data_IF_399122515468
#
_entry.id   IF_399122515468
#
_cell.length_a   1.000
_cell.length_b   1.000
_cell.length_c   1.000
_cell.angle_alpha   90.00
_cell.angle_beta   90.00
_cell.angle_gamma   90.00
#
_symmetry.space_group_name_H-M   'P 1'
#
loop_
_entity.id
_entity.type
_entity.pdbx_description
1 polymer ?
#
# COMPACT_ATOMS: atom_id res chain seq x y z
N UNK A 1 -12.77 5.01 33.66
CA UNK A 1 -12.20 3.73 33.02
C UNK A 1 -12.94 2.92 32.64
N UNK A 2 -14.20 2.46 33.18
CA UNK A 2 -15.40 1.39 33.20
C UNK A 2 -15.82 2.16 32.11
N UNK A 3 -16.25 3.65 31.94
CA UNK A 3 -17.14 4.31 31.31
C UNK A 3 -16.37 4.49 29.94
N UNK A 4 -15.14 4.45 29.50
CA UNK A 4 -14.16 4.63 28.32
C UNK A 4 -14.50 3.30 27.74
N UNK A 5 -14.16 2.24 28.88
CA UNK A 5 -14.34 0.68 27.96
C UNK A 5 -16.06 0.74 27.53
N UNK A 6 -17.11 0.79 28.12
CA UNK A 6 -18.12 0.52 28.03
C UNK A 6 -18.35 1.26 26.43
N UNK A 7 -17.47 2.55 26.22
CA UNK A 7 -17.98 3.46 25.36
C UNK A 7 -17.05 2.83 23.87
N UNK A 8 -15.90 2.19 24.79
CA UNK A 8 -15.13 1.66 23.49
C UNK A 8 -16.07 0.17 23.06
N UNK A 9 -16.67 -0.67 24.15
CA UNK A 9 -17.60 -1.53 23.92
C UNK A 9 -18.74 -1.41 23.04
N UNK A 10 -19.22 -0.34 23.03
CA UNK A 10 -19.88 0.39 21.81
C UNK A 10 -19.98 0.55 20.66
N UNK A 11 -19.12 1.12 20.25
CA UNK A 11 -17.95 1.29 19.30
C UNK A 11 -17.34 -0.05 18.58
N UNK A 12 -18.27 -0.72 17.90
CA UNK A 12 -18.07 -2.16 16.98
C UNK A 12 -16.77 -2.06 16.24
N UNK A 13 -16.80 -0.66 15.36
CA UNK A 13 -15.70 -0.32 14.66
C UNK A 13 -14.76 -0.44 15.31
N UNK A 14 -14.16 0.99 16.17
CA UNK A 14 -13.21 0.62 17.08
C UNK A 14 -12.43 -0.55 17.69
N UNK A 15 -13.10 -1.66 18.15
CA UNK A 15 -13.03 -2.52 18.28
C UNK A 15 -12.56 -3.68 17.34
N UNK A 16 -12.96 -3.36 16.43
CA UNK A 16 -12.68 -4.29 15.16
C UNK A 16 -11.31 -4.01 14.88
N UNK A 17 -10.64 -2.36 14.67
CA UNK A 17 -9.37 -2.23 14.51
C UNK A 17 -8.46 -2.34 15.45
N UNK A 18 -9.00 -2.09 16.56
CA UNK A 18 -7.78 -2.23 17.42
C UNK A 18 -7.71 -4.23 17.73
N UNK A 19 -9.07 -4.83 17.86
CA UNK A 19 -9.16 -6.26 17.29
C UNK A 19 -8.19 -6.56 16.49
N UNK A 20 -8.18 -6.28 15.53
CA UNK A 20 -7.53 -6.65 14.01
C UNK A 20 -5.68 -6.30 14.50
N UNK A 21 -5.34 -5.28 15.15
CA UNK A 21 -4.29 -4.88 15.25
C UNK A 21 -3.66 -5.74 16.03
N UNK A 22 -4.06 -6.24 16.96
CA UNK A 22 -3.89 -7.03 18.15
C UNK A 22 -3.39 -8.55 17.35
N UNK A 23 -4.78 -9.17 17.09
CA UNK A 23 -4.55 -10.41 15.91
C UNK A 23 -3.27 -10.62 15.75
N UNK A 24 -3.13 -9.03 13.87
CA UNK A 24 -2.00 -9.55 13.68
C UNK A 24 -0.37 -8.98 14.45
N UNK A 25 -0.35 -8.69 15.89
CA UNK A 25 0.20 -9.03 16.40
C UNK A 25 0.74 -10.43 17.29
N UNK A 26 -0.41 -11.01 17.32
CA UNK A 26 -0.74 -12.69 17.94
C UNK A 26 -0.31 -13.47 17.41
N UNK A 27 -1.11 -13.47 16.33
CA UNK A 27 -0.94 -14.43 14.77
C UNK A 27 -0.74 -13.67 13.74
N UNK A 28 0.39 -13.72 13.25
CA UNK A 28 0.98 -13.45 11.89
C UNK A 28 0.79 -14.03 10.91
N UNK A 29 -0.37 -13.69 10.14
CA UNK A 29 -0.50 -14.62 8.63
C UNK A 29 0.84 -14.81 7.66
N UNK A 30 1.78 -16.04 8.08
CA UNK A 30 2.96 -16.00 6.80
C UNK A 30 2.23 -15.59 5.48
N UNK A 31 3.28 -14.31 4.66
CA UNK A 31 3.09 -13.95 3.38
C UNK A 31 2.56 -15.16 2.39
N UNK A 32 3.50 -15.76 2.66
CA UNK A 32 3.13 -17.20 1.97
C UNK A 32 1.56 -17.93 1.79
N UNK A 33 1.02 -17.42 2.88
CA UNK A 33 -0.34 -18.27 3.22
C UNK A 33 -2.02 -17.31 2.75
N UNK A 34 -0.92 -15.77 2.39
CA UNK A 34 -2.06 -14.88 2.82
C UNK A 34 -3.16 -15.18 1.34
N UNK A 35 -4.73 -15.24 0.95
CA UNK A 35 -5.27 -15.49 0.64
C UNK A 35 -5.13 -14.53 -0.80
N UNK A 36 -4.67 -13.22 -0.52
CA UNK A 36 -4.70 -12.36 -1.51
C UNK A 36 -3.72 -12.75 -2.41
N UNK A 37 -2.86 -13.84 -2.34
CA UNK A 37 -2.10 -14.53 -3.84
C UNK A 37 -2.83 -14.92 -4.19
N UNK A 38 -3.90 -16.21 -3.88
CA UNK A 38 -4.76 -16.67 -4.80
C UNK A 38 -5.36 -15.35 -5.80
N UNK A 39 -6.25 -14.37 -5.50
CA UNK A 39 -6.27 -13.45 -6.13
C UNK A 39 -5.36 -12.68 -7.19
N UNK A 40 -4.12 -12.63 -6.64
CA UNK A 40 -3.55 -12.43 -7.70
C UNK A 40 -2.79 -13.30 -9.25
N UNK A 41 -2.82 -14.54 -8.13
CA UNK A 41 -2.72 -15.64 -9.09
C UNK A 41 -3.82 -15.80 -10.02
N UNK A 42 -5.23 -15.60 -9.42
CA UNK A 42 -6.28 -15.52 -10.62
C UNK A 42 -6.25 -14.29 -11.56
N UNK A 43 -6.07 -13.29 -11.27
CA UNK A 43 -5.49 -11.92 -11.88
C UNK A 43 -4.72 -12.19 -13.08
N UNK A 44 -3.82 -12.98 -12.74
CA UNK A 44 -2.78 -12.93 -14.16
C UNK A 44 -3.21 -14.54 -15.11
N UNK A 45 -3.68 -15.17 -14.70
CA UNK A 45 -4.78 -16.20 -15.11
C UNK A 45 -5.19 -15.83 -16.01
N UNK A 46 -6.70 -15.13 -15.33
CA UNK A 46 -7.03 -14.15 -16.35
C UNK A 46 -6.98 -13.41 -17.52
N UNK A 47 -5.98 -12.76 -17.66
CA UNK A 47 -5.34 -11.91 -18.49
C UNK A 47 -4.58 -12.36 -19.21
N UNK A 48 -3.90 -13.68 -18.62
CA UNK A 48 -3.23 -14.74 -19.98
C UNK A 48 -4.38 -15.13 -20.91
N UNK A 49 -5.55 -15.44 -20.77
CA UNK A 49 -6.53 -15.24 -21.62
C UNK A 49 -7.56 -14.49 -22.47
N UNK A 50 -6.85 -13.14 -21.64
CA UNK A 50 -7.97 -11.97 -22.46
C UNK A 50 -7.21 -10.55 -22.89
N UNK A 51 -6.02 -10.84 -22.37
CA UNK A 51 -4.97 -9.84 -22.84
C UNK A 51 -3.82 -10.56 -24.13
N UNK A 52 -4.80 -10.10 -25.17
CA UNK A 52 -4.40 -10.22 -26.43
C UNK A 52 -3.58 -9.43 -27.56
N UNK A 53 -2.07 -9.84 -27.68
CA UNK A 53 -1.77 -9.18 -29.08
C UNK A 53 -2.53 -8.04 -29.69
N UNK A 54 -3.87 -7.96 -30.42
CA UNK A 54 -3.96 -7.66 -31.39
C UNK A 54 -4.42 -6.38 -31.74
N UNK A 55 -5.12 -6.05 -30.39
CA UNK A 55 -5.02 -4.20 -30.64
C UNK A 55 -4.61 -2.91 -29.46
N UNK A 56 -4.70 -2.04 -29.45
CA UNK A 56 -4.09 -1.61 -28.11
C UNK A 56 -5.58 -1.37 -27.34
N UNK A 57 -6.52 -0.58 -28.40
CA UNK A 57 -8.31 -0.12 -27.71
C UNK A 57 -9.08 -1.49 -27.24
N UNK A 58 -8.52 -2.84 -27.78
CA UNK A 58 -9.04 -3.57 -27.41
C UNK A 58 -8.65 -4.28 -26.15
N UNK A 59 -7.37 -4.33 -25.63
CA UNK A 59 -6.44 -4.93 -24.64
C UNK A 59 -7.13 -3.54 -23.96
N UNK A 60 -6.98 -2.01 -23.90
CA UNK A 60 -7.54 -1.77 -23.22
C UNK A 60 -9.16 -2.16 -22.21
N UNK A 61 -9.94 -2.15 -23.33
CA UNK A 61 -11.25 -2.64 -23.37
C UNK A 61 -11.59 -4.15 -22.04
N UNK A 62 -10.42 -4.89 -22.82
CA UNK A 62 -10.64 -6.10 -22.04
C UNK A 62 -9.92 -6.00 -20.61
N UNK A 63 -8.98 -5.24 -20.27
CA UNK A 63 -8.57 -5.16 -19.25
C UNK A 63 -10.00 -4.46 -18.13
N UNK A 64 -10.34 -3.77 -19.41
CA UNK A 64 -11.73 -2.81 -18.06
C UNK A 64 -12.70 -3.73 -17.75
N UNK A 65 -13.05 -4.88 -18.31
CA UNK A 65 -14.00 -5.86 -18.21
C UNK A 65 -13.53 -6.97 -17.46
N UNK A 66 -12.10 -7.09 -17.66
CA UNK A 66 -11.47 -7.90 -16.53
C UNK A 66 -11.46 -7.53 -15.00
N UNK A 67 -11.12 -6.32 -15.00
CA UNK A 67 -11.25 -5.68 -14.01
C UNK A 67 -12.63 -5.88 -13.19
N UNK A 68 -13.59 -4.70 -13.94
CA UNK A 68 -15.18 -5.10 -13.34
C UNK A 68 -15.78 -6.56 -12.91
N UNK A 69 -15.05 -7.63 -13.77
CA UNK A 69 -15.30 -8.88 -13.89
C UNK A 69 -15.02 -9.65 -12.62
N UNK A 70 -13.53 -8.72 -12.17
CA UNK A 70 -12.94 -9.23 -11.12
C UNK A 70 -14.06 -8.63 -9.53
N UNK A 71 -13.74 -7.58 -9.62
CA UNK A 71 -14.32 -6.57 -8.83
C UNK A 71 -15.92 -6.24 -8.32
N UNK A 72 -17.01 -6.51 -9.19
CA UNK A 72 -18.09 -6.31 -9.41
C UNK A 72 -18.77 -7.73 -8.35
N UNK A 73 -18.82 -8.78 -8.99
CA UNK A 73 -18.81 -9.96 -8.46
C UNK A 73 -18.82 -10.25 -6.54
N UNK A 74 -17.58 -10.08 -6.74
CA UNK A 74 -16.65 -10.31 -5.27
C UNK A 74 -17.79 -8.79 -4.26
N UNK A 75 -17.83 -7.58 -4.55
CA UNK A 75 -18.39 -6.57 -3.78
C UNK A 75 -19.86 -6.65 -3.91
N UNK A 76 -21.17 -7.17 -4.99
CA UNK A 76 -22.18 -7.90 -4.66
C UNK A 76 -21.82 -9.28 -3.34
N UNK A 77 -21.18 -10.43 -3.43
CA UNK A 77 -21.52 -10.87 -3.03
C UNK A 77 -21.62 -10.83 -1.50
N UNK A 78 -19.70 -9.86 -0.88
CA UNK A 78 -19.75 -8.84 0.22
C UNK A 78 -21.32 -8.55 0.19
N UNK A 79 -21.54 -7.61 -0.09
CA UNK A 79 -22.78 -6.90 0.02
C UNK A 79 -24.29 -7.73 0.58
N UNK A 80 -24.39 -9.17 -0.38
CA UNK A 80 -25.36 -9.78 -0.17
C UNK A 80 -25.31 -10.51 1.48
N UNK A 81 -23.97 -11.30 1.11
CA UNK A 81 -23.48 -11.62 2.50
C UNK A 81 -24.13 -11.33 3.70
N UNK A 82 -23.65 -10.26 3.66
CA UNK A 82 -23.34 -8.73 5.36
C UNK A 82 -25.13 -9.41 5.88
N UNK A 83 -26.22 -9.46 5.15
CA UNK A 83 -27.71 -9.62 5.76
C UNK A 83 -27.45 -11.09 6.63
N UNK A 84 -27.03 -12.09 5.98
CA UNK A 84 -26.96 -13.38 6.25
C UNK A 84 -26.31 -13.77 7.70
N UNK A 85 -24.87 -12.30 7.94
CA UNK A 85 -24.31 -12.82 8.75
C UNK A 85 -24.85 -12.80 10.26
N UNK A 86 -24.74 -13.75 11.00
CA UNK A 86 -25.11 -13.62 12.73
C UNK A 86 -24.42 -12.80 12.92
N UNK A 87 -23.35 -12.18 12.98
CA UNK A 87 -22.29 -11.36 13.71
C UNK A 87 -21.69 -10.48 12.70
N UNK A 88 -21.86 -9.59 12.76
CA UNK A 88 -21.76 -8.58 11.70
C UNK A 88 -20.34 -8.16 12.06
N UNK A 89 -19.76 -7.70 13.43
CA UNK A 89 -18.64 -7.04 13.58
C UNK A 89 -17.70 -8.10 13.72
N UNK A 90 -18.03 -9.77 13.49
CA UNK A 90 -17.03 -10.39 13.00
C UNK A 90 -16.64 -10.84 11.92
N UNK A 91 -17.62 -10.38 11.08
CA UNK A 91 -17.68 -10.17 9.66
C UNK A 91 -16.74 -9.48 8.93
N UNK A 92 -16.88 -8.14 9.50
CA UNK A 92 -15.92 -6.92 9.38
C UNK A 92 -14.64 -6.72 9.77
N UNK A 93 -14.38 -7.86 11.31
CA UNK A 93 -12.99 -7.71 11.18
C UNK A 93 -12.29 -8.98 10.98
N UNK A 94 -13.13 -9.95 10.13
CA UNK A 94 -12.68 -10.95 9.24
C UNK A 94 -12.21 -10.31 8.36
N UNK A 95 -13.00 -9.41 7.37
CA UNK A 95 -12.17 -8.67 6.11
C UNK A 95 -10.87 -8.01 6.53
N UNK A 96 -11.37 -7.08 7.42
CA UNK A 96 -10.27 -6.26 7.80
C UNK A 96 -8.89 -6.93 8.11
N UNK A 97 -8.57 -8.20 8.72
CA UNK A 97 -7.85 -8.99 8.75
C UNK A 97 -7.17 -9.67 7.37
N UNK A 98 -8.19 -9.41 6.42
CA UNK A 98 -7.92 -9.99 4.96
C UNK A 98 -7.43 -8.99 4.46
N UNK A 99 -7.14 -7.82 4.44
CA UNK A 99 -6.97 -6.47 3.98
C UNK A 99 -5.78 -5.94 4.22
N UNK A 100 -5.74 -5.74 5.98
CA UNK A 100 -4.58 -5.45 6.06
C UNK A 100 -3.45 -6.19 6.39
N UNK A 101 -2.13 -5.36 6.26
CA UNK A 101 -0.77 -6.39 5.55
C UNK A 101 0.58 -5.38 6.31
N UNK A 102 0.26 -5.32 7.37
CA UNK A 102 1.57 -4.82 8.25
C UNK A 102 2.56 -5.55 8.69
N UNK A 103 2.55 -6.87 9.15
CA UNK A 103 3.69 -7.31 9.66
C UNK A 103 4.42 -7.70 8.33
N UNK A 104 3.83 -7.88 6.99
CA UNK A 104 4.63 -8.29 6.20
C UNK A 104 5.59 -6.94 5.87
N UNK A 105 4.87 -5.58 5.76
CA UNK A 105 5.99 -4.73 5.42
C UNK A 105 6.93 -4.53 6.80
N UNK A 106 6.58 -4.73 7.65
CA UNK A 106 7.20 -4.39 8.73
C UNK A 106 8.84 -5.68 8.85
N UNK A 107 8.35 -7.22 8.52
CA UNK A 107 9.39 -8.16 8.12
C UNK A 107 10.33 -7.96 7.03
N UNK A 108 9.83 -7.37 6.21
CA UNK A 108 10.32 -6.86 4.90
C UNK A 108 11.71 -5.80 4.87
N UNK A 109 10.87 -4.61 5.73
CA UNK A 109 12.11 -3.79 6.37
C UNK A 109 13.50 -4.33 6.92
N UNK A 110 12.96 -4.81 8.39
CA UNK A 110 13.37 -5.54 8.87
C UNK A 110 15.18 -6.78 8.64
N UNK A 111 14.50 -7.55 7.15
CA UNK A 111 15.22 -8.42 7.14
C UNK A 111 15.90 -7.34 5.46
N UNK A 112 15.41 -6.49 5.18
CA UNK A 112 16.30 -6.07 3.81
C UNK A 112 17.26 -4.85 4.78
N UNK A 113 16.95 -4.46 6.07
CA UNK A 113 17.80 -3.39 6.84
C UNK A 113 18.88 -4.79 7.43
N UNK A 114 18.75 -5.96 7.84
CA UNK A 114 20.04 -6.70 8.25
C UNK A 114 20.97 -6.85 6.78
N UNK A 115 19.87 -7.35 5.84
CA UNK A 115 20.67 -8.02 4.60
C UNK A 115 21.86 -6.97 3.62
N UNK A 116 20.77 -5.33 4.30
CA UNK A 116 21.98 -4.03 3.50
C UNK A 116 23.02 -3.45 4.43
N UNK A 117 23.03 -3.71 6.21
CA UNK A 117 24.06 -3.83 6.63
C UNK A 117 24.94 -4.31 6.58
N UNK A 118 25.08 -5.74 6.25
CA UNK A 118 25.77 -6.75 6.32
C UNK A 118 26.58 -6.76 4.73
N UNK A 119 25.92 -5.88 4.14
CA UNK A 119 26.16 -5.66 2.05
C UNK A 119 25.82 -6.76 1.50
N UNK A 120 25.23 -7.48 1.94
CA UNK A 120 24.13 -9.30 1.13
C UNK A 120 23.33 -8.23 0.25
N UNK A 121 23.80 -8.07 -1.05
CA UNK A 121 22.81 -7.82 -2.39
C UNK A 121 22.33 -8.87 -2.93
N UNK A 122 22.65 -9.70 -2.57
CA UNK A 122 21.93 -11.43 -3.18
C UNK A 122 20.39 -11.40 -1.92
N UNK A 123 20.77 -11.73 -1.09
CA UNK A 123 19.49 -11.64 0.02
C UNK A 123 18.50 -10.43 -0.14
N UNK A 124 19.52 -9.22 -0.19
CA UNK A 124 18.50 -7.98 -0.22
C UNK A 124 17.59 -7.95 -1.72
N UNK A 125 18.16 -8.71 -3.10
CA UNK A 125 17.42 -8.52 -4.40
C UNK A 125 15.89 -9.47 -4.13
N UNK A 126 16.63 -10.95 -3.61
CA UNK A 126 15.79 -11.57 -3.04
C UNK A 126 14.63 -11.25 -2.65
N UNK A 127 14.77 -10.69 -1.45
CA UNK A 127 13.27 -10.02 -0.88
C UNK A 127 13.10 -8.92 -1.73
N UNK A 128 13.40 -8.00 -2.30
CA UNK A 128 12.69 -6.94 -3.13
C UNK A 128 12.30 -7.75 -4.55
N UNK A 129 12.27 -8.71 -4.71
CA UNK A 129 11.88 -9.22 -6.57
C UNK A 129 10.38 -9.72 -6.62
N UNK A 130 9.58 -10.01 -5.31
CA UNK A 130 8.61 -9.97 -5.29
C UNK A 130 7.50 -8.81 -5.25
N UNK A 131 8.37 -7.83 -4.61
CA UNK A 131 7.75 -6.28 -4.96
C UNK A 131 7.76 -5.27 -6.10
N UNK A 132 8.68 -6.09 -6.62
CA UNK A 132 9.32 -4.90 -7.46
C UNK A 132 9.08 -5.06 -9.25
N UNK A 133 8.57 -4.47 -10.28
CA UNK A 133 8.06 -5.06 -11.58
C UNK A 133 9.27 -4.69 -12.37
N UNK A 134 10.18 -4.28 -11.84
CA UNK A 134 11.73 -4.10 -12.49
C UNK A 134 12.70 -4.88 -12.08
N UNK A 135 13.88 -5.55 -12.83
CA UNK A 135 15.17 -5.81 -12.65
C UNK A 135 15.61 -5.47 -11.54
N UNK A 136 16.25 -6.81 -10.58
CA UNK A 136 16.79 -6.38 -9.61
C UNK A 136 17.80 -7.21 -9.75
N UNK A 137 18.01 -7.78 -10.64
CA UNK A 137 19.75 -8.58 -10.61
C UNK A 137 20.89 -7.54 -11.08
N UNK A 138 20.47 -6.06 -11.32
CA UNK A 138 21.57 -5.44 -11.48
C UNK A 138 21.81 -4.36 -10.66
N UNK A 139 20.77 -4.50 -9.58
CA UNK A 139 21.30 -3.35 -8.64
C UNK A 139 22.07 -3.27 -7.90
N UNK A 140 22.90 -2.41 -8.00
CA UNK A 140 24.01 -2.00 -6.66
C UNK A 140 23.28 -1.89 -5.40
N UNK A 141 23.81 -1.46 -4.10
CA UNK A 141 23.72 -1.45 -3.30
C UNK A 141 22.66 -0.23 -2.92
N UNK A 142 23.27 0.99 -3.71
CA UNK A 142 22.64 2.23 -3.67
C UNK A 142 21.13 2.04 -4.18
N UNK A 143 21.02 1.04 -5.17
CA UNK A 143 19.86 1.28 -6.17
C UNK A 143 19.05 0.02 -4.65
N UNK A 144 19.29 -1.41 -4.28
CA UNK A 144 18.56 -1.97 -3.72
C UNK A 144 17.91 -0.90 -2.12
N UNK A 145 18.80 0.42 -1.59
CA UNK A 145 18.40 1.13 -0.74
C UNK A 145 17.18 1.64 -1.32
N UNK A 146 17.20 2.29 -2.46
CA UNK A 146 16.38 3.19 -3.40
C UNK A 146 15.21 2.47 -3.24
N UNK A 147 15.45 1.29 -3.92
CA UNK A 147 14.18 0.48 -4.33
C UNK A 147 13.51 0.06 -2.76
N UNK A 148 14.36 -0.66 -1.96
CA UNK A 148 13.76 -0.71 -0.48
C UNK A 148 12.87 0.43 0.10
N UNK A 149 13.63 1.64 0.02
CA UNK A 149 12.82 2.50 1.18
C UNK A 149 11.72 2.55 -0.35
N UNK A 150 11.41 2.80 -1.18
CA UNK A 150 9.90 2.88 -1.89
C UNK A 150 8.92 1.98 -1.34
N UNK A 151 9.60 0.81 -1.53
CA UNK A 151 8.71 -0.10 -1.55
C UNK A 151 8.71 -0.69 0.16
N UNK A 152 8.72 0.03 1.13
CA UNK A 152 8.45 -0.07 2.11
C UNK A 152 7.50 0.74 2.92
N UNK A 153 7.45 2.28 2.19
CA UNK A 153 7.24 3.36 2.10
C UNK A 153 5.75 3.26 1.55
N UNK A 154 5.41 2.64 -0.05
CA UNK A 154 4.51 2.18 -0.24
C UNK A 154 3.42 1.65 0.07
N UNK A 155 4.09 0.47 0.96
CA UNK A 155 3.84 -0.98 1.63
C UNK A 155 2.95 -0.59 2.84
N UNK A 156 3.58 0.04 3.69
CA UNK A 156 2.59 0.89 4.62
C UNK A 156 2.03 2.00 4.38
N UNK A 157 1.71 2.67 3.62
CA UNK A 157 0.47 3.85 2.63
C UNK A 157 -0.53 2.98 1.98
N UNK A 158 -0.54 2.06 1.51
CA UNK A 158 -1.34 1.27 0.72
C UNK A 158 -1.87 0.13 1.84
N UNK A 159 -1.08 -0.77 2.12
CA UNK A 159 -1.03 -1.98 2.36
C UNK A 159 -2.11 -1.61 4.56
N UNK A 160 -2.05 -0.54 4.95
CA UNK A 160 -2.32 0.16 6.06
C UNK A 160 -2.86 1.09 6.23
N UNK A 161 -2.31 2.07 5.97
CA UNK A 161 -3.26 3.29 5.71
C UNK A 161 -4.00 3.11 4.85
N UNK A 162 -4.09 2.96 3.49
CA UNK A 162 -4.89 3.09 2.85
C UNK A 162 -6.42 1.86 3.21
N UNK A 163 -5.95 1.11 3.50
CA UNK A 163 -6.72 0.26 4.08
C UNK A 163 -7.61 0.40 5.35
N UNK A 164 -6.91 1.26 6.43
CA UNK A 164 -7.69 1.92 7.63
C UNK A 164 -8.66 3.20 6.97
N UNK A 165 -8.08 3.62 5.99
CA UNK A 165 -9.00 5.18 5.69
C UNK A 165 -10.34 4.11 5.15
N UNK A 166 -10.19 3.33 4.28
CA UNK A 166 -11.34 2.80 3.40
C UNK A 166 -12.23 2.12 4.13
N UNK A 167 -11.99 1.24 5.36
CA UNK A 167 -12.29 0.74 6.18
C UNK A 167 -13.74 2.06 7.57
N UNK A 168 -12.76 2.96 7.58
CA UNK A 168 -13.78 4.21 7.97
C UNK A 168 -14.68 4.53 7.35
N UNK A 169 -14.14 4.03 6.02
CA UNK A 169 -15.58 5.07 5.20
C UNK A 169 -16.80 3.35 4.29
N UNK A 170 -16.18 2.89 4.38
CA UNK A 170 -17.18 1.62 4.03
C UNK A 170 -16.49 0.44 4.74
N UNK A 171 -16.55 0.26 5.70
CA UNK A 171 -16.27 -0.62 7.10
C UNK A 171 -15.22 -1.64 6.21
N UNK A 172 -15.14 -3.39 6.62
CA UNK A 172 -14.76 -4.27 6.14
C UNK A 172 -14.99 -4.59 4.97
N UNK A 173 -15.83 -4.48 4.58
CA UNK A 173 -15.85 -4.37 2.60
C UNK A 173 -14.95 -3.24 1.83
N UNK A 174 -15.33 -2.09 2.08
CA UNK A 174 -14.48 -0.95 2.09
C UNK A 174 -12.98 -1.03 2.32
N UNK A 175 -12.35 -1.28 3.48
CA UNK A 175 -10.99 -2.19 3.16
C UNK A 175 -10.94 -3.16 2.37
N UNK A 176 -11.43 -4.16 2.23
CA UNK A 176 -10.90 -5.42 1.49
C UNK A 176 -11.32 -5.01 -0.34
N UNK A 177 -12.20 -4.30 -0.75
CA UNK A 177 -12.15 -3.64 -1.96
C UNK A 177 -10.76 -2.86 -2.42
N UNK A 178 -11.07 -2.18 -1.43
CA UNK A 178 -9.51 -0.95 -1.39
C UNK A 178 -8.11 -2.51 -1.79
N UNK A 179 -7.66 -3.20 -0.72
CA UNK A 179 -7.10 -3.93 -0.53
C UNK A 179 -7.02 -5.05 -2.61
N UNK A 180 -7.85 -5.87 -2.57
CA UNK A 180 -8.18 -6.25 -3.85
C UNK A 180 -8.01 -5.16 -5.18
N UNK A 181 -8.64 -4.28 -5.07
CA UNK A 181 -8.06 -3.37 -6.36
C UNK A 181 -6.82 -2.78 -6.58
N UNK A 182 -6.13 -2.27 -4.98
CA UNK A 182 -4.39 -2.33 -5.44
C UNK A 182 -3.92 -3.33 -5.82
N UNK A 183 -4.27 -4.76 -5.48
CA UNK A 183 -3.47 -5.82 -5.94
C UNK A 183 -3.77 -6.31 -7.61
N UNK A 184 -4.72 -5.99 -8.16
CA UNK A 184 -4.93 -5.92 -9.24
C UNK A 184 -4.16 -5.18 -10.67
N UNK A 185 -3.91 -3.95 -9.66
CA UNK A 185 -3.14 -2.73 -10.29
C UNK A 185 -2.03 -3.16 -9.82
N UNK A 186 -1.05 -4.31 -8.93
CA UNK A 186 -0.15 -4.41 -9.09
C UNK A 186 0.00 -5.93 -10.30
N UNK A 187 -0.68 -6.38 -10.13
CA UNK A 187 -0.82 -7.79 -11.05
C UNK A 187 -1.02 -7.72 -12.21
N UNK A 188 -1.48 -6.47 -12.89
CA UNK A 188 -1.45 -5.98 -14.13
C UNK A 188 -0.96 -4.43 -14.80
N UNK A 189 0.62 -4.62 -13.65
CA UNK A 189 1.30 -2.96 -13.86
C UNK A 189 1.42 -2.47 -15.24
N UNK A 190 1.55 -1.29 -15.95
CA UNK A 190 2.01 -1.24 -17.09
C UNK A 190 3.20 -0.81 -17.04
N UNK A 191 3.64 -0.89 -16.04
CA UNK A 191 5.63 -0.93 -16.08
C UNK A 191 6.03 -2.77 -17.35
N UNK A 192 5.19 -3.68 -16.81
CA UNK A 192 5.15 -4.46 -18.07
C UNK A 192 4.23 -4.36 -19.37
N UNK A 193 5.56 -4.49 -20.31
CA UNK A 193 5.37 -4.14 -21.92
C UNK A 193 3.77 -4.55 -21.97
N UNK A 194 3.72 -5.82 -21.81
CA UNK A 194 2.52 -7.03 -21.83
C UNK A 194 1.26 -6.17 -21.21
N UNK A 195 1.11 -5.37 -20.07
CA UNK A 195 0.10 -4.67 -19.26
C UNK A 195 -0.19 -3.56 -19.90
N UNK A 196 0.62 -2.85 -20.54
CA UNK A 196 1.15 -1.41 -20.88
C UNK A 196 -0.72 -0.96 -20.82
N UNK A 197 -1.76 -1.21 -22.07
CA UNK A 197 -2.89 -0.84 -22.53
C UNK A 197 -3.83 -1.87 -21.44
N UNK A 198 -3.57 -2.92 -21.00
CA UNK A 198 -4.79 -4.31 -20.20
C UNK A 198 -4.53 -3.05 -18.81
N UNK A 199 -3.90 -3.03 -18.56
CA UNK A 199 -3.47 -2.34 -16.73
C UNK A 199 -4.05 -1.58 -16.47
N UNK A 200 -4.02 -0.43 -17.37
CA UNK A 200 -4.16 0.99 -17.60
C UNK A 200 -5.61 1.26 -16.30
N UNK A 201 -6.58 0.41 -16.69
CA UNK A 201 -7.93 0.97 -15.57
C UNK A 201 -7.60 0.48 -14.43
N UNK A 202 -6.50 -0.81 -13.93
CA UNK A 202 -6.71 -0.73 -12.35
C UNK A 202 -5.89 -0.27 -11.55
N UNK A 203 -4.98 0.20 -12.89
CA UNK A 203 -3.95 1.72 -12.01
C UNK A 203 -4.45 2.83 -11.63
N UNK A 204 -5.43 3.51 -13.11
CA UNK A 204 -6.33 4.63 -12.94
C UNK A 204 -7.01 4.43 -11.53
N UNK A 205 -7.88 3.46 -11.16
CA UNK A 205 -8.78 3.47 -10.30
C UNK A 205 -8.15 3.32 -9.01
N UNK A 206 -6.77 2.36 -9.06
CA UNK A 206 -6.17 2.24 -7.66
C UNK A 206 -5.22 3.70 -7.26
N UNK A 207 -5.31 4.68 -7.87
CA UNK A 207 -4.46 5.86 -8.41
C UNK A 207 -5.68 6.83 -7.93
N UNK A 208 -6.90 7.08 -8.14
CA UNK A 208 -8.26 7.37 -8.12
C UNK A 208 -8.19 7.35 -6.07
N UNK A 209 -8.16 5.81 -5.61
CA UNK A 209 -8.61 5.81 -4.48
C UNK A 209 -7.41 5.72 -3.59
N UNK A 210 -5.92 5.93 -4.19
CA UNK A 210 -5.09 6.31 -3.03
C UNK A 210 -4.98 7.64 -2.84
N UNK A 211 -5.29 8.98 -3.63
CA UNK A 211 -5.19 9.91 -3.70
C UNK A 211 -4.77 10.64 -2.13
N UNK A 212 -6.67 10.41 -1.76
CA UNK A 212 -6.68 11.14 -0.56
C UNK A 212 -6.24 10.65 0.39
N UNK A 213 -5.99 9.10 0.77
CA UNK A 213 -5.45 8.01 1.88
C UNK A 213 -3.98 9.16 1.73
N UNK A 214 -3.27 8.77 0.89
CA UNK A 214 -1.98 9.11 0.72
C UNK A 214 -1.65 10.62 1.33
N UNK A 215 -2.43 11.40 0.44
CA UNK A 215 -1.75 12.74 0.70
C UNK A 215 -2.60 12.98 2.43
N UNK A 216 -3.15 12.73 3.23
CA UNK A 216 -3.63 12.76 4.11
C UNK A 216 -2.68 12.76 5.50
N UNK A 217 -2.25 11.18 4.58
CA UNK A 217 -0.68 10.61 5.74
C UNK A 217 0.37 11.13 5.52
N UNK A 218 0.56 11.70 4.10
CA UNK A 218 1.74 13.02 3.85
C UNK A 218 1.45 14.09 4.87
N UNK A 219 0.44 14.75 4.83
CA UNK A 219 0.51 15.63 5.73
C UNK A 219 0.80 15.37 7.00
N UNK A 220 0.24 14.51 7.53
CA UNK A 220 0.59 13.72 9.00
C UNK A 220 2.06 13.62 9.10
N UNK A 221 3.06 13.08 8.02
CA UNK A 221 4.32 12.77 7.95
C UNK A 221 5.17 14.35 8.18
N UNK A 222 4.37 15.14 7.40
CA UNK A 222 5.43 16.43 7.46
C UNK A 222 5.29 17.04 8.71
N UNK A 223 4.39 17.17 10.06
CA UNK A 223 4.67 17.48 10.52
C UNK A 223 5.52 17.27 11.71
N UNK A 224 5.99 18.29 12.21
CA UNK A 224 6.75 18.10 13.39
C UNK A 224 8.34 18.75 12.64
N UNK A 225 9.26 18.03 13.34
CA UNK A 225 10.76 18.70 12.76
C UNK A 225 10.90 18.67 10.70
N UNK A 226 11.48 19.41 9.82
CA UNK A 226 11.55 19.81 9.18
C UNK A 226 9.94 20.06 8.51
N UNK A 227 9.26 20.32 8.67
CA UNK A 227 8.18 20.72 8.20
C UNK A 227 7.86 21.39 6.85
N UNK A 228 8.72 22.55 6.99
CA UNK A 228 8.37 23.82 5.75
C UNK A 228 8.96 22.81 4.82
N UNK A 229 10.77 21.90 4.94
CA UNK A 229 11.40 21.56 3.82
C UNK A 229 10.30 20.53 2.92
N UNK A 230 9.46 19.84 3.97
CA UNK A 230 8.93 18.58 3.68
C UNK A 230 7.90 19.15 2.45
N UNK A 231 6.80 20.00 2.88
CA UNK A 231 6.22 20.56 2.13
C UNK A 231 6.32 21.15 0.88
N UNK A 232 7.26 22.06 1.19
CA UNK A 232 8.18 22.79 -0.09
C UNK A 232 7.99 21.68 -1.04
N UNK A 233 9.14 20.74 -0.63
CA UNK A 233 9.33 19.56 -1.30
C UNK A 233 8.76 18.73 -1.83
N UNK A 234 7.15 18.14 -1.37
CA UNK A 234 5.76 17.89 -1.94
C UNK A 234 5.18 18.95 -2.94
N UNK A 235 4.96 20.01 -2.80
CA UNK A 235 4.60 20.76 -3.88
C UNK A 235 5.57 20.80 -5.25
N UNK A 236 6.82 21.08 -5.21
CA UNK A 236 7.60 21.38 -6.06
C UNK A 236 7.95 20.21 -6.75
N UNK A 237 8.11 18.40 -6.17
CA UNK A 237 8.40 17.28 -6.76
C UNK A 237 7.84 16.10 -6.46
N UNK A 238 6.42 16.35 -6.26
CA UNK A 238 5.09 15.33 -6.01
C UNK A 238 4.57 15.40 -7.68
N UNK A 239 4.01 16.65 -8.41
CA UNK A 239 3.98 16.47 -9.48
C UNK A 239 4.96 15.79 -10.87
N UNK A 240 5.96 15.52 -10.80
CA UNK A 240 6.96 14.78 -11.12
C UNK A 240 6.49 13.15 -11.48
N UNK A 241 6.51 12.76 -10.07
CA UNK A 241 5.70 11.06 -10.04
C UNK A 241 4.61 10.76 -10.83
N UNK A 242 4.73 9.89 -11.52
CA UNK A 242 3.50 9.21 -12.64
C UNK A 242 1.84 8.95 -11.63
N UNK A 243 2.16 9.19 -10.27
CA UNK A 243 0.81 8.57 -9.64
C UNK A 243 0.64 9.76 -8.76
N UNK A 244 -0.03 10.59 -8.24
CA UNK A 244 -0.23 11.40 -7.56
C UNK A 244 -0.35 11.19 -5.92
N UNK A 245 -0.83 10.25 -5.47
CA UNK A 245 -0.82 9.59 -3.98
C UNK A 245 0.62 9.29 -3.66
N UNK A 246 1.06 8.53 -4.61
CA UNK A 246 2.30 7.99 -3.93
C UNK A 246 3.30 8.95 -4.24
N UNK A 247 3.56 9.51 -5.25
CA UNK A 247 4.31 10.94 -5.15
C UNK A 247 4.31 12.19 -4.17
N UNK A 248 3.10 12.32 -3.39
CA UNK A 248 3.13 13.16 -2.15
C UNK A 248 3.75 11.90 -1.02
N UNK A 249 3.43 10.64 -0.62
CA UNK A 249 3.80 9.67 0.07
C UNK A 249 5.57 9.60 0.45
N UNK A 250 6.23 9.69 -0.97
CA UNK A 250 7.32 9.45 -1.40
C UNK A 250 8.13 10.80 -1.22
N UNK A 251 7.56 11.86 -1.54
CA UNK A 251 8.20 13.46 -1.84
C UNK A 251 8.14 13.65 -0.37
N UNK A 252 7.26 13.51 0.18
CA UNK A 252 7.34 13.85 1.82
C UNK A 252 8.72 12.96 2.86
N UNK A 253 8.86 11.92 2.47
CA UNK A 253 9.67 10.90 3.19
C UNK A 253 10.86 11.09 2.70
N UNK A 254 11.23 11.38 1.89
CA UNK A 254 11.61 11.50 0.85
C UNK A 254 13.20 13.33 1.48
N UNK A 255 12.15 14.09 1.33
CA UNK A 255 12.20 15.35 2.05
C UNK A 255 12.83 15.44 3.23
N UNK A 256 12.21 14.93 4.21
CA UNK A 256 11.90 14.56 5.62
C UNK A 256 12.98 14.61 5.95
N UNK A 257 13.66 13.00 5.62
CA UNK A 257 14.67 12.24 5.65
C UNK A 257 15.77 12.69 4.84
N UNK A 258 16.01 14.07 4.05
CA UNK A 258 17.25 14.29 2.64
C UNK A 258 17.34 12.70 2.04
N UNK A 259 16.65 12.14 1.79
CA UNK A 259 17.01 10.90 1.26
C UNK A 259 16.93 11.05 -0.41
N UNK A 260 17.49 10.64 -1.06
CA UNK A 260 16.92 10.80 -2.69
C UNK A 260 16.51 9.45 -3.69
N UNK A 261 15.07 9.37 -3.80
CA UNK A 261 14.52 8.52 -4.15
C UNK A 261 14.39 8.33 -5.94
N UNK A 262 13.89 7.36 -6.17
CA UNK A 262 13.19 7.77 -7.85
C UNK A 262 14.95 7.05 -8.78
N UNK A 263 15.02 8.25 -9.72
CA UNK A 263 16.22 7.50 -10.83
C UNK A 263 15.93 6.22 -11.62
N UNK A 264 17.15 5.94 -12.15
CA UNK A 264 17.08 5.04 -13.73
C UNK A 264 17.08 3.80 -12.68
N UNK A 265 15.69 3.11 -13.74
CA UNK A 265 15.10 1.50 -13.52
C UNK A 265 15.47 0.98 -14.68
N UNK A 266 15.83 -0.06 -14.62
CA UNK A 266 15.75 -1.19 -15.98
C UNK A 266 14.36 -2.12 -16.02
N UNK A 267 13.56 -1.88 -16.92
CA UNK A 267 12.01 -2.82 -17.28
C UNK A 267 12.79 -3.38 -18.73
N UNK A 268 12.98 -4.50 -18.39
CA UNK A 268 12.93 -5.76 -19.44
C UNK A 268 13.92 -5.18 -20.23
N UNK A 269 15.35 -5.10 -19.48
CA UNK A 269 16.16 -4.81 -20.55
C UNK A 269 16.37 -2.89 -21.08
N UNK A 270 15.38 -2.21 -20.64
CA UNK A 270 15.05 -0.78 -21.27
C UNK A 270 15.23 0.07 -19.68
N UNK A 271 16.05 0.95 -19.96
CA UNK A 271 16.77 1.88 -19.16
C UNK A 271 15.56 2.83 -19.08
N UNK A 272 15.19 3.04 -17.68
CA UNK A 272 13.67 4.26 -18.01
C UNK A 272 14.53 5.37 -16.35
N UNK A 273 14.48 6.33 -16.83
CA UNK A 273 14.92 7.19 -15.78
C UNK A 273 13.64 7.79 -15.48
N UNK A 274 13.35 7.56 -14.09
CA UNK A 274 12.14 8.20 -13.28
C UNK A 274 12.70 9.36 -12.60
N UNK A 275 11.67 10.87 -12.46
CA UNK A 275 12.09 11.62 -11.76
C UNK A 275 12.64 11.39 -10.22
N UNK A 276 13.81 11.75 -10.18
CA UNK A 276 14.35 11.94 -8.73
C UNK A 276 13.49 13.12 -7.99
N UNK A 277 13.45 12.37 -6.26
CA UNK A 277 12.73 12.97 -5.67
C UNK A 277 13.05 12.90 -4.23
N UNK A 278 12.86 13.66 -3.45
CA UNK A 278 13.37 13.85 -1.79
C UNK A 278 14.55 14.66 -2.33
N UNK A 279 15.83 14.25 -1.04
CA UNK A 279 17.06 15.26 -0.88
C UNK A 279 18.02 14.20 -2.23
N UNK A 280 19.18 14.35 -1.07
CA UNK A 280 20.62 14.12 -2.33
C UNK A 280 20.89 12.24 -1.60
N UNK A 281 20.41 11.86 -0.37
CA UNK A 281 21.14 11.20 0.37
C UNK A 281 20.58 9.53 -0.06
N UNK A 282 21.19 8.77 -0.92
CA UNK A 282 20.89 7.45 -1.34
C UNK A 282 20.53 6.59 -0.10
N UNK A 283 19.29 6.22 0.22
CA UNK A 283 19.15 5.35 1.33
C UNK A 283 20.05 3.99 1.72
N UNK A 284 20.59 3.75 2.85
CA UNK A 284 21.45 2.77 3.34
C UNK A 284 20.52 1.99 4.46
N UNK A 285 21.33 1.31 5.04
CA UNK A 285 20.48 0.14 5.95
C UNK A 285 19.76 0.85 7.07
N UNK A 286 20.57 1.85 7.99
CA UNK A 286 20.39 2.71 8.98
C UNK A 286 19.01 3.77 8.43
N UNK A 287 18.89 4.50 6.87
CA UNK A 287 17.64 5.28 6.26
C UNK A 287 16.49 4.43 6.41
N UNK A 288 16.47 2.96 6.08
CA UNK A 288 15.10 2.22 6.42
C UNK A 288 14.62 1.89 7.56
N UNK A 289 15.45 1.63 8.86
CA UNK A 289 15.12 2.17 10.17
C UNK A 289 14.58 3.03 10.46
N UNK A 290 14.89 4.54 9.91
CA UNK A 290 14.52 5.52 9.95
C UNK A 290 13.07 5.55 9.45
N UNK A 291 12.81 5.66 8.41
CA UNK A 291 11.56 5.06 7.50
C UNK A 291 10.80 4.70 8.29
N UNK A 292 11.02 3.36 9.03
CA UNK A 292 10.18 2.28 9.55
C UNK A 292 9.86 3.00 10.80
N UNK A 293 10.58 3.38 11.44
CA UNK A 293 10.34 4.35 13.40
C UNK A 293 9.61 5.52 12.66
N UNK A 294 9.63 6.69 12.05
CA UNK A 294 8.58 7.48 11.08
C UNK A 294 7.31 7.02 11.18
N UNK A 295 7.48 6.28 10.06
CA UNK A 295 6.20 5.44 9.58
C UNK A 295 5.30 4.87 10.73
N UNK A 296 5.97 4.16 11.31
CA UNK A 296 5.24 3.53 12.36
C UNK A 296 4.69 4.29 13.64
N UNK A 297 5.08 5.52 13.63
CA UNK A 297 4.98 6.40 14.92
C UNK A 297 3.66 7.76 13.93
N UNK A 298 3.91 7.64 13.18
CA UNK A 298 2.54 8.56 12.00
C UNK A 298 1.36 7.61 12.28
N UNK A 299 1.51 5.97 11.84
CA UNK A 299 0.60 5.22 11.67
C UNK A 299 -0.20 5.19 13.39
N UNK A 300 0.48 5.35 14.27
CA UNK A 300 -0.30 5.35 15.32
C UNK A 300 -0.56 6.44 16.10
N UNK A 301 -0.06 7.51 15.37
CA UNK A 301 -1.01 9.07 15.15
C UNK A 301 -1.92 8.59 14.61
N UNK A 302 -2.23 8.24 12.97
CA UNK A 302 -3.20 8.20 12.67
C UNK A 302 -4.40 6.97 13.15
N UNK A 303 -4.02 6.36 14.13
CA UNK A 303 -5.08 5.10 14.49
C UNK A 303 -5.54 5.70 15.83
N UNK A 304 -4.85 6.73 16.49
CA UNK A 304 -5.69 7.68 17.23
C UNK A 304 -6.57 8.38 16.87
N UNK A 305 -6.11 9.27 16.00
CA UNK A 305 -7.25 10.26 15.03
C UNK A 305 -8.69 9.62 14.53
N UNK A 306 -8.19 8.57 13.84
CA UNK A 306 -8.85 7.83 12.99
C UNK A 306 -10.33 6.84 14.28
N UNK A 307 -9.65 6.67 15.35
CA UNK A 307 -10.46 6.41 16.72
C UNK A 307 -10.87 7.24 17.12
N UNK A 308 -10.22 8.42 17.48
CA UNK A 308 -11.14 9.54 17.95
C UNK A 308 -12.25 10.15 17.11
N UNK A 309 -12.19 10.31 15.96
CA UNK A 309 -13.28 10.38 14.94
C UNK A 309 -14.18 9.39 14.60
N UNK A 310 -14.10 8.26 14.54
CA UNK A 310 -14.88 7.45 14.68
C UNK A 310 -15.73 6.99 16.25
N UNK A 311 -15.28 7.44 17.24
CA UNK A 311 -15.63 7.44 18.47
C UNK A 311 -16.86 8.91 18.23
N UNK A 312 -16.28 10.04 18.04
CA UNK A 312 -17.44 11.42 17.49
C UNK A 312 -18.40 10.69 16.52
N UNK A 313 -18.52 10.34 15.66
CA UNK A 313 -19.45 10.11 14.67
C UNK A 313 -20.43 9.24 15.54
N UNK A 314 -20.22 8.14 16.09
CA UNK A 314 -20.95 7.05 17.44
C UNK A 314 -21.70 7.96 18.32
N UNK A 315 -20.65 9.03 18.53
CA UNK A 315 -21.98 9.93 20.00
C UNK A 315 -22.93 10.91 19.06
N UNK A 316 -22.72 10.79 18.10
CA UNK A 316 -23.87 11.82 16.67
C UNK A 316 -23.23 12.88 17.33
N UNK A 317 -22.21 13.11 17.33
CA UNK A 317 -21.78 14.71 16.79
C UNK A 317 -21.06 15.16 15.30
#
# INVERSE_FOLDING_TARGET
>A
MEELFKQLYANGAILIMWGALLFHLLLPIPRASHPIRLWHKFAQLLAEKVNRPDSYTQNQLSGTLALLLMLLPCLVLLVALQPLVWQTELFELALLLLALDWRSNETLARQLMRAMANEDKVTARELLTPFLNRETRTLSLLGLGKAGAETVILGYGRNVIGVFFWFAIGGGIGALMYRLTTELARAWSPSRQHYAPFGLSAVRLTALLDVIPLRLFALLLAIGKNAGIALSGIKQQAPSWPLPGPGWLLCVVGNKLQLSLGGPAIYAGRKTERAKIGGRIAPSALHIDQIQTLLAWRIFVWLLLQSLILGLIHQGI
#
